data_IF_767155608799
#
_entry.id   IF_767155608799
#
_cell.length_a   1.000
_cell.length_b   1.000
_cell.length_c   1.000
_cell.angle_alpha   90.00
_cell.angle_beta   90.00
_cell.angle_gamma   90.00
#
_symmetry.space_group_name_H-M   'P 1'
#
loop_
_entity.id
_entity.type
_entity.pdbx_description
1 polymer ?
#
# COMPACT_ATOMS: atom_id res chain seq x y z
N UNK A 1 7.50 15.84 4.19
CA UNK A 1 7.27 15.21 5.20
C UNK A 1 5.90 14.63 4.92
N UNK A 2 5.72 13.31 4.66
CA UNK A 2 4.08 12.73 4.85
C UNK A 2 3.32 13.10 5.74
N UNK A 3 2.46 13.38 6.45
CA UNK A 3 1.47 13.41 7.51
C UNK A 3 1.13 12.04 7.23
N UNK A 4 0.87 11.45 8.76
CA UNK A 4 0.02 10.26 9.43
C UNK A 4 -1.58 9.93 8.17
N UNK A 5 -1.85 11.11 8.22
CA UNK A 5 -3.39 10.97 7.45
C UNK A 5 -3.46 11.28 6.04
N UNK A 6 -1.99 12.04 5.45
CA UNK A 6 -1.95 11.51 3.91
C UNK A 6 -1.51 9.87 3.73
N UNK A 7 -0.81 9.60 4.51
CA UNK A 7 -0.23 7.99 4.50
C UNK A 7 -1.62 7.49 4.24
N UNK A 8 -2.40 7.63 5.48
CA UNK A 8 -3.87 6.20 5.49
C UNK A 8 -4.51 7.03 4.46
N UNK A 9 -4.71 7.59 3.74
CA UNK A 9 -6.04 8.36 2.73
C UNK A 9 -5.32 7.22 1.47
N UNK A 10 -3.37 7.72 1.11
CA UNK A 10 -3.36 6.49 0.14
C UNK A 10 -3.51 5.52 0.19
N UNK A 11 -3.20 4.88 1.71
CA UNK A 11 -3.79 3.42 1.70
C UNK A 11 -5.00 2.79 1.24
N UNK A 12 -6.30 3.87 1.55
CA UNK A 12 -6.96 3.76 1.48
C UNK A 12 -7.36 3.37 0.08
N UNK A 13 -6.75 4.20 -0.77
CA UNK A 13 -6.96 4.50 -2.37
C UNK A 13 -6.52 3.14 -3.07
N UNK A 14 -5.20 2.97 -2.63
CA UNK A 14 -4.51 1.31 -2.79
C UNK A 14 -5.50 0.00 -2.87
N UNK A 15 -6.01 0.27 -1.54
CA UNK A 15 -7.17 -0.91 -1.18
C UNK A 15 -8.32 -0.96 -1.94
N UNK A 16 -8.65 0.06 -2.15
CA UNK A 16 -10.07 0.56 -2.64
C UNK A 16 -9.56 -0.06 -4.39
N UNK A 17 -8.97 0.17 -4.71
CA UNK A 17 -8.45 -0.42 -6.36
C UNK A 17 -8.19 -2.02 -6.16
N UNK A 18 -7.56 -2.49 -5.43
CA UNK A 18 -6.93 -4.33 -5.35
C UNK A 18 -8.09 -4.89 -5.03
N UNK A 19 -8.81 -5.49 -5.65
CA UNK A 19 -10.09 -6.39 -5.03
C UNK A 19 -9.25 -7.60 -4.00
N UNK A 20 -9.86 -7.95 -2.78
CA UNK A 20 -9.35 -8.97 -2.37
C UNK A 20 -8.15 -9.02 -1.11
N UNK A 21 -7.52 -7.39 -1.07
CA UNK A 21 -7.18 -6.68 -0.10
C UNK A 21 -7.49 -6.55 1.14
N UNK A 22 -6.86 -6.80 2.29
CA UNK A 22 -6.80 -6.45 3.61
C UNK A 22 -5.29 -5.71 3.84
N UNK A 23 -5.68 -4.17 4.40
CA UNK A 23 -4.92 -3.68 4.79
C UNK A 23 -4.59 -2.75 6.50
N UNK A 24 -3.65 -3.52 6.84
CA UNK A 24 -2.71 -3.48 8.03
C UNK A 24 -2.21 -2.18 7.85
N UNK A 25 -2.29 -1.25 8.01
CA UNK A 25 -1.27 -0.10 8.20
C UNK A 25 -0.61 0.51 9.65
N UNK A 26 0.31 0.03 9.52
CA UNK A 26 1.65 0.54 10.79
C UNK A 26 1.80 1.80 10.68
N UNK A 27 1.79 2.74 11.15
CA UNK A 27 2.02 4.20 11.42
C UNK A 27 3.66 4.21 11.50
N UNK A 28 4.41 4.17 10.74
CA UNK A 28 5.96 4.56 10.51
C UNK A 28 5.85 5.58 9.21
N UNK A 29 5.89 6.43 9.36
CA UNK A 29 6.21 7.63 8.72
C UNK A 29 7.57 7.50 8.21
N UNK A 30 8.07 7.22 7.25
CA UNK A 30 9.80 7.42 6.66
C UNK A 30 10.10 8.78 6.85
N UNK A 31 11.15 9.01 5.94
CA UNK A 31 11.30 10.66 5.94
C UNK A 31 10.76 11.27 4.03
N UNK A 32 10.67 9.66 3.66
CA UNK A 32 10.04 9.97 2.38
C UNK A 32 8.52 9.04 1.97
N UNK A 33 8.01 8.40 2.74
CA UNK A 33 6.79 7.45 2.90
C UNK A 33 6.59 7.37 3.88
N UNK A 34 5.81 6.01 3.87
CA UNK A 34 5.24 5.01 4.79
C UNK A 34 5.04 3.48 4.89
N UNK A 35 5.37 2.82 5.96
CA UNK A 35 5.45 1.38 6.00
C UNK A 35 3.78 0.86 5.96
N UNK A 36 3.64 -0.23 5.00
CA UNK A 36 2.20 -0.39 5.70
C UNK A 36 2.49 -2.34 5.19
N UNK A 37 1.62 -2.74 6.51
CA UNK A 37 1.64 -4.52 6.24
C UNK A 37 0.28 -4.75 5.25
N UNK A 38 0.48 -5.09 3.93
CA UNK A 38 -1.14 -5.91 3.65
C UNK A 38 -1.12 -7.22 3.06
N UNK A 39 -1.93 -7.80 3.44
CA UNK A 39 -2.54 -9.31 3.57
C UNK A 39 -3.09 -9.26 2.07
N UNK A 40 -2.64 -10.04 1.39
CA UNK A 40 -2.91 -10.37 -0.12
C UNK A 40 -3.78 -12.00 0.01
N UNK A 41 -5.13 -11.88 -0.49
CA UNK A 41 -6.04 -13.08 -0.38
C UNK A 41 -5.55 -14.04 -1.67
N UNK A 42 -4.72 -13.52 -2.94
CA UNK A 42 -4.31 -13.90 -4.10
C UNK A 42 -3.67 -13.50 -4.72
N UNK A 43 -2.73 -14.26 -5.71
CA UNK A 43 -1.70 -14.20 -6.64
C UNK A 43 -2.10 -12.58 -7.53
N UNK A 44 -3.07 -12.57 -7.32
CA UNK A 44 -3.70 -11.68 -8.69
C UNK A 44 -3.90 -10.18 -7.66
N UNK A 45 -3.92 -10.39 -6.53
CA UNK A 45 -3.62 -9.32 -5.97
C UNK A 45 -2.34 -8.60 -5.65
N UNK A 46 -1.51 -9.54 -5.38
CA UNK A 46 -0.07 -9.01 -5.16
C UNK A 46 0.29 -8.63 -6.57
N UNK A 47 -0.23 -8.81 -7.58
CA UNK A 47 0.73 -8.11 -8.82
C UNK A 47 -0.26 -7.21 -9.01
N UNK A 48 -1.63 -7.07 -8.58
CA UNK A 48 -2.25 -5.75 -9.03
C UNK A 48 -1.34 -4.32 -8.22
N UNK A 49 -0.83 -4.61 -7.05
CA UNK A 49 -0.05 -3.70 -6.03
C UNK A 49 0.76 -2.82 -6.45
N UNK A 50 1.83 -3.34 -7.34
CA UNK A 50 2.48 -2.22 -8.16
C UNK A 50 1.80 -1.56 -9.02
N UNK A 51 0.81 -1.96 -9.90
CA UNK A 51 0.31 -0.97 -11.09
C UNK A 51 -0.64 -0.31 -10.52
N UNK A 52 -1.41 -0.21 -9.40
CA UNK A 52 -2.32 0.35 -8.40
C UNK A 52 -1.55 1.24 -7.67
N UNK A 53 -0.29 0.75 -7.32
CA UNK A 53 0.39 1.94 -6.34
C UNK A 53 1.22 3.22 -7.72
N UNK A 54 1.44 2.83 -8.67
CA UNK A 54 2.05 3.51 -9.73
C UNK A 54 0.66 4.39 -10.35
N UNK A 55 -0.14 4.03 -10.96
CA UNK A 55 -1.44 4.38 -11.43
C UNK A 55 -1.86 5.60 -10.31
N UNK A 56 -1.84 5.53 -9.25
CA UNK A 56 -1.97 6.41 -8.03
C UNK A 56 -0.51 7.74 -8.72
N UNK A 57 0.20 7.51 -8.80
CA UNK A 57 1.46 8.43 -9.06
C UNK A 57 2.42 8.13 -7.59
N UNK A 58 2.29 7.09 -7.34
CA UNK A 58 3.38 7.11 -5.87
C UNK A 58 3.89 5.65 -6.62
N UNK A 59 5.13 5.70 -5.53
CA UNK A 59 6.26 4.70 -6.04
C UNK A 59 6.09 3.57 -4.77
N UNK A 60 5.92 2.17 -5.14
CA UNK A 60 5.71 0.73 -4.31
C UNK A 60 7.18 0.48 -4.22
N UNK A 61 7.44 0.10 -3.14
CA UNK A 61 8.89 -0.89 -2.58
C UNK A 61 8.15 -1.85 -1.53
N UNK A 62 8.27 -3.29 -2.43
CA UNK A 62 8.05 -4.16 -1.20
C UNK A 62 9.38 -4.78 -0.57
N UNK A 63 9.56 -4.55 1.19
CA UNK A 63 10.42 -4.84 1.47
C UNK A 63 10.83 -6.34 1.98
N UNK A 64 9.50 -6.87 2.24
CA UNK A 64 9.16 -8.38 2.64
C UNK A 64 8.09 -9.18 1.90
N UNK A 65 7.86 -10.28 1.52
CA UNK A 65 6.69 -11.25 1.50
C UNK A 65 7.21 -12.45 3.10
N UNK A 66 5.59 -12.48 3.78
CA UNK A 66 5.71 -13.74 4.30
C UNK A 66 4.59 -14.38 4.40
N UNK A 67 4.76 -15.49 5.02
CA UNK A 67 3.24 -16.45 4.86
C UNK A 67 2.32 -15.99 5.86
N UNK A 68 1.26 -16.15 5.62
CA UNK A 68 0.00 -16.03 6.83
C UNK A 68 -0.47 -17.02 7.25
N UNK A 69 -1.71 -17.55 6.27
CA UNK A 69 -2.53 -19.00 6.66
C UNK A 69 -2.61 -19.61 5.17
N UNK A 70 -2.78 -20.90 4.81
CA UNK A 70 -3.23 -21.55 3.95
C UNK A 70 -4.00 -20.41 2.27
N UNK A 71 -2.82 -20.12 1.59
CA UNK A 71 -3.46 -19.84 0.65
C UNK A 71 -2.87 -18.04 0.55
N UNK A 72 -2.74 -17.21 1.70
CA UNK A 72 -2.46 -16.21 2.20
C UNK A 72 -1.42 -15.48 2.20
N UNK A 73 -1.09 -14.37 2.07
CA UNK A 73 0.50 -13.96 1.99
C UNK A 73 0.26 -12.30 2.40
N UNK A 74 1.47 -12.14 3.05
CA UNK A 74 1.64 -10.65 3.77
C UNK A 74 2.66 -10.01 3.03
N UNK A 75 2.37 -9.03 2.78
CA UNK A 75 3.24 -8.49 2.12
C UNK A 75 3.78 -6.92 2.98
N UNK A 76 4.99 -6.45 3.73
CA UNK A 76 5.39 -5.42 4.00
C UNK A 76 5.98 -4.50 2.86
N UNK A 77 5.37 -3.24 2.74
CA UNK A 77 5.46 -2.47 1.54
C UNK A 77 5.81 -0.97 2.05
N UNK A 78 6.50 -0.44 1.26
CA UNK A 78 6.99 1.40 1.45
C UNK A 78 6.06 1.71 0.84
N UNK A 79 5.58 2.54 0.51
CA UNK A 79 4.87 3.83 -0.21
C UNK A 79 5.27 5.12 -0.11
N UNK A 80 6.02 5.18 -0.96
CA UNK A 80 6.30 7.04 -1.59
C UNK A 80 4.80 7.98 -1.97
N UNK A 81 4.86 8.63 -1.01
CA UNK A 81 4.10 9.43 -1.42
C UNK A 81 4.57 10.87 -1.95
N UNK A 82 4.33 10.92 -3.32
CA UNK A 82 4.83 12.77 -3.34
C UNK A 82 4.87 13.96 -2.67
N UNK A 83 5.13 15.03 -2.51
CA UNK A 83 4.69 16.19 -1.68
C UNK A 83 3.44 16.87 -1.91
N UNK A 84 3.11 16.76 -3.40
CA UNK A 84 1.86 16.98 -4.24
C UNK A 84 1.07 16.23 -4.12
N UNK A 85 0.93 15.16 -3.98
CA UNK A 85 -0.28 13.88 -3.92
C UNK A 85 -1.22 14.40 -3.41
N UNK A 86 -2.23 13.91 -4.09
CA UNK A 86 -3.97 14.31 -3.82
C UNK A 86 -4.57 13.09 -3.69
N UNK A 87 -5.20 12.17 -2.76
CA UNK A 87 -6.38 11.54 -2.95
C UNK A 87 -7.20 11.80 -4.26
N UNK A 88 -7.59 10.50 -4.87
CA UNK A 88 -8.45 10.29 -5.94
C UNK A 88 -9.37 11.41 -5.12
N UNK A 89 -10.58 11.95 -5.88
CA UNK A 89 -11.82 12.14 -5.96
C UNK A 89 -13.08 11.17 -5.81
N UNK A 90 -13.87 10.82 -5.27
CA UNK A 90 -14.88 10.04 -5.10
C UNK A 90 -15.95 10.63 -6.40
#
# INVERSE_FOLDING_TARGET
MITIEKAKLAVIAVAEKINGVEVHMFPQSTWFGFTADLEVTSDAAYDAFHDVVTELGMTPSVERVFALDAGKRGLRVVIDVPEGWQPPTR
#
